data_IF_901065588899
#
_entry.id   IF_901065588899
#
_cell.length_a   1.000
_cell.length_b   1.000
_cell.length_c   1.000
_cell.angle_alpha   90.00
_cell.angle_beta   90.00
_cell.angle_gamma   90.00
#
_symmetry.space_group_name_H-M   'P 1'
#
loop_
_entity.id
_entity.type
_entity.pdbx_description
1 polymer ?
#
# COMPACT_ATOMS: atom_id res chain seq x y z
N UNK A 1 -8.66 13.19 6.03
CA UNK A 1 -8.10 11.51 6.57
C UNK A 1 -6.90 11.58 6.98
N UNK A 2 -6.44 10.81 8.36
CA UNK A 2 -5.27 10.87 8.66
C UNK A 2 -4.61 9.71 8.70
N UNK A 3 -3.47 8.96 8.02
CA UNK A 3 -2.68 8.00 8.45
C UNK A 3 -3.44 6.88 8.97
N UNK A 4 -3.75 6.37 10.14
CA UNK A 4 -4.35 5.44 11.08
C UNK A 4 -5.82 5.32 10.14
N UNK A 5 -6.69 5.91 9.84
CA UNK A 5 -8.13 5.71 8.83
C UNK A 5 -7.62 5.06 7.79
N UNK A 6 -6.73 6.24 6.95
CA UNK A 6 -6.67 5.13 6.04
C UNK A 6 -6.02 3.95 6.21
N UNK A 7 -5.23 3.59 6.74
CA UNK A 7 -4.56 1.90 6.97
C UNK A 7 -6.03 1.31 7.84
N UNK A 8 -7.10 1.69 8.44
CA UNK A 8 -7.96 1.27 8.59
C UNK A 8 -8.81 0.68 7.56
N UNK A 9 -9.28 2.14 6.50
CA UNK A 9 -10.44 1.66 5.51
C UNK A 9 -9.68 0.81 4.85
N UNK A 10 -8.55 0.71 4.31
CA UNK A 10 -7.68 -0.39 3.65
C UNK A 10 -7.56 -1.57 3.71
N UNK A 11 -7.21 -2.00 5.30
CA UNK A 11 -7.20 -2.68 6.33
C UNK A 11 -8.80 -3.98 5.89
N UNK A 12 -9.43 -2.96 5.89
CA UNK A 12 -10.88 -2.99 5.90
C UNK A 12 -11.66 -3.73 4.24
N UNK A 13 -11.29 -3.14 3.40
CA UNK A 13 -11.06 -3.41 1.84
C UNK A 13 -10.53 -5.28 1.78
N UNK A 14 -9.19 -5.69 2.28
CA UNK A 14 -8.21 -6.19 1.67
C UNK A 14 -9.32 -7.63 3.15
N UNK A 15 -9.80 -7.36 3.99
CA UNK A 15 -10.75 -8.85 4.78
C UNK A 15 -11.85 -8.77 4.14
N UNK A 16 -12.15 -7.92 3.34
CA UNK A 16 -13.71 -7.89 2.79
C UNK A 16 -12.96 -9.23 1.70
N UNK A 17 -12.06 -8.85 1.01
CA UNK A 17 -11.62 -9.82 -0.14
C UNK A 17 -10.94 -10.69 0.17
N UNK A 18 -10.42 -11.06 1.24
CA UNK A 18 -10.00 -12.37 1.65
C UNK A 18 -10.13 -13.40 2.74
N UNK A 19 -11.17 -12.70 3.65
CA UNK A 19 -11.80 -13.60 4.67
C UNK A 19 -11.20 -13.27 5.93
N UNK A 20 -10.27 -12.65 6.00
CA UNK A 20 -8.98 -12.61 7.00
C UNK A 20 -10.10 -11.29 8.17
N UNK A 21 -9.81 -11.92 9.59
CA UNK A 21 -10.26 -10.49 10.21
C UNK A 21 -9.46 -9.61 9.81
N UNK A 22 -10.41 -8.18 10.16
CA UNK A 22 -10.09 -6.92 10.14
C UNK A 22 -9.28 -6.08 10.54
N UNK A 23 -9.51 -6.49 12.02
CA UNK A 23 -8.53 -5.97 13.00
C UNK A 23 -7.37 -6.63 13.39
N UNK A 24 -7.20 -8.07 12.59
CA UNK A 24 -5.90 -8.74 12.84
C UNK A 24 -5.21 -8.32 11.88
N UNK A 25 -5.92 -7.60 10.37
CA UNK A 25 -4.83 -7.18 9.50
C UNK A 25 -4.46 -5.79 9.83
N UNK A 26 -5.44 -4.94 9.78
CA UNK A 26 -5.03 -3.68 10.72
C UNK A 26 -3.74 -3.91 12.03
N UNK A 27 -3.65 -4.49 12.81
CA UNK A 27 -2.89 -4.47 13.65
C UNK A 27 -1.42 -4.82 13.34
N UNK A 28 -1.48 -5.94 12.53
CA UNK A 28 -0.50 -6.45 12.11
C UNK A 28 0.76 -5.31 11.32
N UNK A 29 -0.54 -4.28 10.27
CA UNK A 29 0.11 -3.42 9.20
C UNK A 29 0.66 -2.14 9.74
N UNK A 30 0.03 -1.87 11.33
CA UNK A 30 0.15 -0.69 11.88
C UNK A 30 0.90 -0.74 13.01
N UNK A 31 1.36 -2.01 13.53
CA UNK A 31 2.68 -2.21 13.90
C UNK A 31 4.10 -2.03 13.13
N UNK A 32 4.06 -2.95 11.86
CA UNK A 32 4.86 -2.26 11.26
C UNK A 32 5.26 -0.82 10.69
N UNK A 33 4.30 -0.13 10.54
CA UNK A 33 4.50 1.53 10.64
C UNK A 33 4.95 2.21 11.48
N UNK A 34 4.73 1.51 12.82
CA UNK A 34 4.99 2.38 14.01
C UNK A 34 6.94 2.02 14.12
N UNK A 35 7.11 0.97 13.67
CA UNK A 35 8.62 0.71 13.39
C UNK A 35 9.23 1.54 12.67
N UNK A 36 8.78 2.29 11.91
CA UNK A 36 9.15 3.14 10.81
C UNK A 36 8.11 3.41 9.57
N UNK A 37 7.92 4.63 9.37
CA UNK A 37 7.12 4.99 8.29
C UNK A 37 8.00 4.22 6.85
N UNK A 38 6.62 3.56 6.08
CA UNK A 38 7.31 2.86 4.70
C UNK A 38 6.70 4.25 3.70
N UNK A 39 6.80 5.33 3.90
CA UNK A 39 6.62 6.36 3.00
C UNK A 39 8.01 6.93 2.73
N UNK A 40 8.27 6.31 1.02
CA UNK A 40 9.31 6.66 0.38
C UNK A 40 10.04 7.77 -0.24
N UNK A 41 8.97 9.04 0.24
CA UNK A 41 9.39 10.40 -0.50
C UNK A 41 8.76 10.15 -2.17
N UNK A 42 8.58 11.68 -2.69
CA UNK A 42 7.54 12.01 -4.21
C UNK A 42 5.93 11.52 -3.72
N UNK A 43 5.89 11.61 -2.47
CA UNK A 43 3.93 11.44 -1.92
C UNK A 43 3.79 10.01 -2.44
N UNK A 44 5.06 9.12 -2.06
CA UNK A 44 4.43 7.73 -1.94
C UNK A 44 4.21 6.69 -0.73
N UNK A 45 3.81 5.46 -0.53
CA UNK A 45 3.77 4.87 0.29
C UNK A 45 3.36 3.49 0.45
N UNK A 46 4.34 2.23 1.02
CA UNK A 46 4.00 1.15 0.83
C UNK A 46 4.08 0.38 2.59
N UNK A 47 2.67 0.88 2.95
CA UNK A 47 2.28 -0.03 4.13
C UNK A 47 2.40 -1.51 3.85
N UNK A 48 2.55 -2.41 5.09
CA UNK A 48 3.03 -3.98 3.99
C UNK A 48 3.13 -4.77 5.65
N UNK A 49 2.24 -6.16 5.12
CA UNK A 49 2.43 -6.93 6.79
C UNK A 49 3.10 -8.26 5.67
N UNK A 50 3.12 -9.20 6.86
CA UNK A 50 2.54 -10.76 6.53
C UNK A 50 1.76 -11.21 7.38
N UNK A 51 0.54 -12.07 7.41
CA UNK A 51 -1.02 -12.22 7.21
C UNK A 51 -0.85 -13.72 7.85
N UNK A 52 -1.73 -14.14 9.48
CA UNK A 52 -1.68 -15.24 9.18
C UNK A 52 -2.90 -16.12 9.04
N UNK A 53 -2.81 -17.17 7.91
CA UNK A 53 -4.15 -17.43 7.23
C UNK A 53 -4.05 -17.09 6.18
N UNK A 54 -3.19 -15.84 5.48
CA UNK A 54 -3.88 -15.55 4.41
C UNK A 54 -2.89 -16.91 3.22
N UNK A 55 -3.54 -17.04 2.12
CA UNK A 55 -3.00 -18.05 1.16
C UNK A 55 -2.23 -17.00 -0.01
N UNK A 56 -2.56 -16.21 -0.51
CA UNK A 56 -2.02 -15.27 -1.53
C UNK A 56 -1.54 -13.97 -0.97
N UNK A 57 -0.27 -13.30 -1.84
CA UNK A 57 -0.20 -12.20 -1.73
C UNK A 57 -1.30 -11.18 -2.55
N UNK A 58 -1.86 -10.27 -1.70
CA UNK A 58 -2.82 -8.92 -2.22
C UNK A 58 -2.24 -7.90 -1.91
N UNK A 59 -2.97 -6.97 -2.65
CA UNK A 59 -2.75 -5.70 -2.43
C UNK A 59 -3.92 -4.83 -2.56
N UNK A 60 -3.97 -3.71 -2.51
CA UNK A 60 -5.24 -2.40 -2.34
C UNK A 60 -4.32 -0.93 -2.26
N UNK A 61 -4.93 -0.35 -3.35
CA UNK A 61 -4.03 0.92 -4.05
C UNK A 61 -5.34 2.09 -3.37
N UNK A 62 -4.74 2.74 -2.66
CA UNK A 62 -5.21 3.96 -2.43
C UNK A 62 -4.86 5.74 -3.22
N UNK A 63 -5.62 6.24 -3.86
CA UNK A 63 -5.20 7.77 -4.62
C UNK A 63 -5.97 8.17 -3.54
N UNK A 64 -5.28 9.71 -2.83
CA UNK A 64 -5.89 10.33 -2.37
C UNK A 64 -6.52 11.88 -3.40
N UNK A 65 -7.27 12.31 -3.00
CA UNK A 65 -7.49 13.50 -3.59
C UNK A 65 -6.81 14.85 -3.09
N UNK A 66 -6.29 14.63 -1.60
CA UNK A 66 -5.24 15.79 -0.92
C UNK A 66 -4.21 14.71 -0.02
N UNK A 67 -3.41 15.03 -0.17
CA UNK A 67 -2.00 13.93 0.59
C UNK A 67 -2.18 14.48 2.34
N UNK A 68 -1.68 13.28 2.71
CA UNK A 68 -2.12 13.10 4.20
C UNK A 68 -0.46 12.71 4.92
N UNK A 69 -0.29 13.26 6.04
CA UNK A 69 1.16 13.41 6.76
C UNK A 69 1.22 11.96 7.12
N UNK A 70 1.95 11.11 6.64
CA UNK A 70 2.43 9.75 6.81
C UNK A 70 4.12 9.91 7.54
N UNK A 71 4.80 10.68 7.87
CA UNK A 71 6.13 10.62 8.06
C UNK A 71 6.72 10.42 7.21
N UNK A 72 6.89 10.43 5.95
CA UNK A 72 7.61 10.31 4.63
C UNK A 72 9.10 10.75 5.13
N UNK A 73 9.83 9.79 4.88
CA UNK A 73 11.09 10.02 4.12
C UNK A 73 12.04 11.88 4.45
N UNK A 74 10.77 11.86 3.29
CA UNK A 74 11.00 13.90 2.68
C UNK A 74 9.99 14.98 3.80
N UNK A 75 9.37 14.46 4.50
CA UNK A 75 8.86 14.99 4.91
C UNK A 75 7.49 15.77 4.26
N UNK A 76 7.21 14.99 2.93
CA UNK A 76 6.02 15.75 1.78
C UNK A 76 4.65 14.75 1.93
N UNK A 77 3.99 15.49 2.44
CA UNK A 77 2.51 14.83 2.12
C UNK A 77 2.38 13.78 0.85
N UNK A 78 1.77 12.63 1.68
CA UNK A 78 1.43 11.07 0.63
C UNK A 78 -0.28 11.16 0.29
N UNK A 79 -0.14 10.93 -0.96
CA UNK A 79 -1.27 10.98 -2.29
C UNK A 79 -1.99 9.81 -2.54
N UNK A 80 -0.62 8.85 -2.67
CA UNK A 80 -0.34 7.18 -3.57
C UNK A 80 0.08 6.37 -2.59
N UNK A 81 -1.22 5.33 -2.27
CA UNK A 81 -0.62 4.36 -1.24
C UNK A 81 -1.22 3.12 -1.63
N UNK A 82 0.23 2.31 -1.89
CA UNK A 82 -0.13 0.87 -2.03
C UNK A 82 -0.11 -0.39 -0.40
N UNK A 83 -0.74 -0.76 -0.23
CA UNK A 83 -0.96 -1.59 0.64
C UNK A 83 -0.68 -2.98 0.30
N UNK A 84 0.09 -3.97 0.83
CA UNK A 84 0.86 -5.13 0.12
C UNK A 84 0.79 -6.14 1.30
N UNK A 85 -0.13 -7.46 1.32
CA UNK A 85 -0.10 -8.05 2.32
C UNK A 85 0.10 -9.73 1.91
N UNK A 86 0.81 -10.29 2.30
CA UNK A 86 1.36 -11.59 1.97
C UNK A 86 0.82 -12.64 3.38
N UNK A 87 1.09 -14.34 2.79
CA UNK A 87 0.92 -15.21 3.67
C UNK A 87 2.65 -15.18 4.71
N UNK A 88 2.24 -15.61 5.86
CA UNK A 88 2.75 -15.42 7.44
C UNK A 88 4.51 -16.00 6.68
N UNK A 89 4.39 -17.59 5.65
CA UNK A 89 5.05 -17.86 5.55
C UNK A 89 6.15 -17.94 3.90
N UNK A 90 5.56 -16.57 3.17
CA UNK A 90 5.95 -16.55 2.10
C UNK A 90 7.36 -16.30 1.44
N UNK A 91 8.21 -15.72 2.71
CA UNK A 91 9.86 -15.33 2.24
C UNK A 91 9.81 -14.70 1.19
N UNK A 92 10.13 -15.65 0.18
CA UNK A 92 11.13 -14.99 -1.03
C UNK A 92 9.93 -14.57 -2.12
N UNK A 93 8.54 -14.79 -2.15
CA UNK A 93 7.75 -14.00 -2.69
C UNK A 93 7.26 -12.58 -2.11
N UNK A 94 7.36 -12.72 -0.72
CA UNK A 94 6.84 -11.14 -0.78
C UNK A 94 7.81 -10.43 -0.71
N UNK A 95 9.05 -10.82 -0.31
CA UNK A 95 10.54 -9.87 -0.49
C UNK A 95 10.34 -9.25 -2.59
N UNK A 96 9.77 -10.73 -3.11
CA UNK A 96 9.56 -10.36 -4.65
C UNK A 96 8.37 -9.05 -4.72
N UNK A 97 7.55 -9.18 -4.18
CA UNK A 97 6.58 -8.64 -4.32
C UNK A 97 6.46 -7.17 -4.38
N UNK A 98 7.46 -6.58 -2.79
CA UNK A 98 7.50 -5.59 -2.34
C UNK A 98 8.63 -4.59 -3.28
N UNK A 99 9.42 -5.39 -3.77
CA UNK A 99 10.38 -5.51 -4.84
C UNK A 99 9.60 -4.48 -5.84
N UNK A 100 8.68 -5.36 -6.51
CA UNK A 100 7.93 -5.12 -7.98
C UNK A 100 7.34 -3.54 -7.14
N UNK A 101 6.61 -3.53 -6.43
CA UNK A 101 6.12 -2.33 -6.47
C UNK A 101 6.87 -1.19 -5.88
N UNK A 102 7.72 -1.37 -5.52
CA UNK A 102 9.05 -0.42 -4.95
C UNK A 102 9.56 0.06 -5.87
N UNK A 103 9.55 -0.80 -7.48
CA UNK A 103 10.05 -0.11 -8.53
C UNK A 103 9.17 1.02 -9.80
N UNK A 104 7.39 0.09 -8.85
CA UNK A 104 6.33 1.16 -9.85
C UNK A 104 6.54 2.34 -8.46
N UNK A 105 6.70 2.62 -7.62
CA UNK A 105 6.53 3.92 -6.71
C UNK A 105 7.09 4.66 -6.90
N UNK A 106 8.50 4.42 -7.40
CA UNK A 106 9.42 5.22 -7.53
C UNK A 106 9.76 5.78 -8.83
N UNK A 107 9.18 5.36 -9.91
CA UNK A 107 8.71 5.99 -10.80
C UNK A 107 7.64 7.12 -11.02
N UNK A 108 8.69 8.29 -10.97
CA UNK A 108 8.34 9.42 -11.34
C UNK A 108 6.73 9.68 -12.01
N UNK A 109 7.32 9.42 -13.10
CA UNK A 109 6.06 9.66 -14.49
C UNK A 109 5.45 8.67 -14.47
N UNK A 110 5.12 7.40 -14.22
CA UNK A 110 4.37 6.54 -13.80
C UNK A 110 3.10 7.53 -12.39
N UNK A 111 4.03 7.55 -11.54
CA UNK A 111 3.11 8.21 -10.20
C UNK A 111 2.44 9.40 -11.36
N UNK A 112 2.94 10.19 -11.68
CA UNK A 112 1.99 11.14 -12.42
C UNK A 112 1.09 11.01 -13.02
N UNK A 113 1.37 9.97 -14.21
CA UNK A 113 0.12 9.34 -14.88
C UNK A 113 -1.11 8.43 -13.71
N UNK A 114 -0.39 8.46 -12.49
CA UNK A 114 -1.67 7.61 -11.66
C UNK A 114 -2.37 8.63 -11.49
N UNK A 115 -1.64 9.74 -10.76
CA UNK A 115 -2.47 11.00 -10.36
C UNK A 115 -3.34 11.78 -11.07
N UNK A 116 -2.78 11.37 -12.92
CA UNK A 116 -4.21 12.51 -13.30
C UNK A 116 -4.75 11.21 -14.14
N UNK A 117 -4.87 10.26 -13.89
CA UNK A 117 -6.32 8.84 -13.94
C UNK A 117 -7.16 9.51 -13.42
N UNK A 118 -8.45 9.46 -14.36
CA UNK A 118 -9.95 9.43 -14.05
C UNK A 118 -10.53 8.36 -13.34
N UNK A 119 -10.14 7.16 -13.86
CA UNK A 119 -10.99 5.74 -13.18
C UNK A 119 -10.07 4.79 -12.54
N UNK A 120 -10.47 4.08 -11.99
CA UNK A 120 -10.11 2.75 -11.35
C UNK A 120 -9.29 2.34 -11.99
N UNK A 121 -9.99 1.79 -13.29
CA UNK A 121 -9.30 0.93 -14.49
C UNK A 121 -8.41 1.15 -15.17
N UNK A 122 -8.31 2.81 -15.39
CA UNK A 122 -6.91 3.58 -15.68
C UNK A 122 -5.76 3.21 -15.34
N UNK A 123 -5.74 3.53 -13.08
CA UNK A 123 -5.30 3.04 -12.18
C UNK A 123 -4.65 1.96 -12.54
N UNK A 124 -5.66 1.01 -12.66
CA UNK A 124 -5.06 -0.53 -13.09
C UNK A 124 -4.36 -0.51 -13.93
N UNK A 125 -4.48 -0.65 -15.03
CA UNK A 125 -3.36 -0.29 -16.40
C UNK A 125 -1.74 0.03 -16.45
N UNK A 126 -2.03 1.34 -15.16
CA UNK A 126 -0.97 1.73 -15.17
C UNK A 126 0.11 1.27 -14.07
N UNK A 127 -0.64 0.49 -13.13
CA UNK A 127 0.19 -0.36 -12.29
C UNK A 127 0.48 -1.73 -12.91
N UNK A 128 -0.11 -2.43 -14.03
CA UNK A 128 0.36 -3.82 -14.58
C UNK A 128 1.49 -3.27 -15.85
N UNK A 129 1.29 -2.12 -16.07
CA UNK A 129 1.79 -2.17 -17.32
C UNK A 129 3.39 -2.45 -17.29
N UNK A 130 4.10 -2.84 -18.10
CA UNK A 130 6.00 -3.02 -17.98
C UNK A 130 6.02 -1.81 -18.72
#
# INVERSE_FOLDING_TARGET
>A
VSKKRLLQEMSRKLAEDTGIDERTMFDIVAERENLGSTGFGGGTALPHGRIPGLRHVKGVFAKLNKGIDFAACDNRPVDLVFMLVSPENSGADHLSALAQISKIIKDEERCEKIREAATGNDIYRLLTSD
#
